data_IF_561906412148
#
_entry.id   IF_561906412148
#
_cell.length_a   1.000
_cell.length_b   1.000
_cell.length_c   1.000
_cell.angle_alpha   90.00
_cell.angle_beta   90.00
_cell.angle_gamma   90.00
#
_symmetry.space_group_name_H-M   'P 1'
#
loop_
_entity.id
_entity.type
_entity.pdbx_description
1 polymer ?
#
# COMPACT_ATOMS: atom_id res chain seq x y z
N UNK A 1 27.14 6.59 -4.46
CA UNK A 1 26.34 5.58 -2.79
C UNK A 1 24.77 6.18 -3.17
N UNK A 2 24.41 4.94 -4.09
CA UNK A 2 22.83 4.75 -3.26
C UNK A 2 22.26 4.80 -2.06
N UNK A 3 21.80 5.73 -1.65
CA UNK A 3 21.09 5.15 0.05
C UNK A 3 20.31 4.31 0.18
N UNK A 4 19.83 3.33 -0.83
CA UNK A 4 19.20 1.95 -0.96
C UNK A 4 19.90 1.05 0.00
N UNK A 5 19.04 0.22 0.52
CA UNK A 5 17.80 0.60 1.34
C UNK A 5 17.12 1.55 2.67
N UNK A 6 18.23 2.52 2.89
CA UNK A 6 18.46 2.92 4.16
C UNK A 6 18.25 4.68 3.95
N UNK A 7 17.79 5.11 4.88
CA UNK A 7 17.44 6.62 5.03
C UNK A 7 18.80 7.23 5.60
N UNK A 8 18.81 8.63 5.13
CA UNK A 8 19.49 9.31 5.28
C UNK A 8 19.88 9.47 6.51
N UNK A 9 21.00 9.05 7.59
CA UNK A 9 21.34 8.66 9.02
C UNK A 9 20.74 7.35 9.53
N UNK A 10 20.65 6.78 8.89
CA UNK A 10 19.74 5.38 9.30
C UNK A 10 20.66 4.62 9.11
N UNK A 11 21.71 4.51 8.47
CA UNK A 11 23.00 3.39 7.88
C UNK A 11 22.93 2.94 8.87
N UNK A 12 23.26 1.72 8.91
CA UNK A 12 23.62 0.23 9.80
C UNK A 12 24.63 0.72 10.77
N UNK A 13 24.09 0.59 11.87
CA UNK A 13 25.48 0.28 12.56
C UNK A 13 25.01 -0.23 13.86
N UNK A 14 26.25 -1.11 14.34
CA UNK A 14 26.15 -2.22 15.19
C UNK A 14 27.15 -1.29 16.90
N UNK A 15 26.52 -1.28 17.67
CA UNK A 15 26.75 -0.93 18.61
C UNK A 15 26.94 -2.21 19.70
N UNK A 16 28.45 -2.07 20.73
CA UNK A 16 28.14 -2.86 21.57
C UNK A 16 27.49 -2.61 22.86
N UNK A 17 26.93 -3.47 23.44
CA UNK A 17 26.01 -3.36 24.96
C UNK A 17 26.67 -4.33 25.60
N UNK A 18 25.92 -5.08 26.93
CA UNK A 18 26.08 -5.78 27.58
C UNK A 18 27.16 -6.57 27.98
N UNK A 19 28.42 -5.39 28.30
CA UNK A 19 29.64 -5.12 29.13
C UNK A 19 30.44 -6.02 27.79
N UNK A 20 30.41 -6.20 26.39
CA UNK A 20 31.41 -6.54 25.29
C UNK A 20 30.81 -7.79 24.77
N UNK A 21 29.51 -8.43 25.27
CA UNK A 21 28.80 -9.63 25.28
C UNK A 21 27.79 -9.81 24.20
N UNK A 22 27.35 -8.95 23.92
CA UNK A 22 26.41 -8.40 22.84
C UNK A 22 26.81 -7.26 21.60
N UNK A 23 25.87 -6.99 20.22
CA UNK A 23 25.91 -6.07 19.56
C UNK A 23 24.41 -5.84 19.25
N UNK A 24 23.95 -4.51 19.11
CA UNK A 24 22.62 -3.98 18.90
C UNK A 24 22.98 -3.40 17.48
N UNK A 25 22.34 -4.09 16.14
CA UNK A 25 22.08 -3.47 15.23
C UNK A 25 20.95 -2.32 15.21
N UNK A 26 21.27 -1.55 14.55
CA UNK A 26 20.59 -0.15 14.79
C UNK A 26 20.32 0.35 12.88
N UNK A 27 19.56 0.72 12.57
CA UNK A 27 19.45 1.17 10.70
C UNK A 27 17.98 1.64 10.66
N UNK A 28 17.39 2.95 9.69
CA UNK A 28 16.35 3.13 9.20
C UNK A 28 16.13 2.60 8.03
N UNK A 29 15.26 1.54 7.58
CA UNK A 29 14.86 1.65 6.00
C UNK A 29 13.94 3.03 5.46
N UNK A 30 13.96 2.95 3.84
CA UNK A 30 13.48 3.67 3.38
C UNK A 30 12.23 3.35 3.19
N UNK A 31 10.82 4.19 3.39
CA UNK A 31 9.24 3.82 3.12
C UNK A 31 9.14 2.92 1.86
N UNK A 32 8.76 1.90 2.03
CA UNK A 32 8.40 0.79 0.76
C UNK A 32 9.15 -0.33 0.29
N UNK A 33 10.20 0.04 1.32
CA UNK A 33 11.47 -0.88 0.95
C UNK A 33 11.21 -1.88 1.90
N UNK A 34 11.30 -3.52 0.75
CA UNK A 34 11.32 -4.95 1.02
C UNK A 34 12.72 -5.31 -0.12
N UNK A 35 13.11 -6.48 1.02
CA UNK A 35 14.31 -6.97 0.07
C UNK A 35 14.87 -7.94 1.06
N UNK A 36 16.22 -8.29 0.66
CA UNK A 36 17.37 -8.67 1.46
C UNK A 36 18.99 -8.28 1.32
N UNK A 37 19.13 -7.83 2.54
CA UNK A 37 20.64 -7.04 2.81
C UNK A 37 21.50 -8.43 3.05
N UNK A 38 22.85 -8.42 2.66
CA UNK A 38 23.98 -9.22 3.13
C UNK A 38 24.85 -8.41 3.88
N UNK A 39 25.14 -8.69 5.05
CA UNK A 39 25.99 -7.91 6.41
C UNK A 39 27.24 -8.35 6.15
N UNK A 40 28.44 -7.97 6.71
CA UNK A 40 29.53 -9.09 6.75
C UNK A 40 30.32 -7.76 8.22
N UNK A 41 30.51 -8.62 9.25
CA UNK A 41 30.44 -7.76 10.28
C UNK A 41 31.79 -8.62 11.11
N UNK A 42 33.09 -7.65 11.84
CA UNK A 42 33.87 -7.98 12.33
C UNK A 42 34.36 -7.42 13.44
N UNK A 43 34.69 -8.10 14.75
CA UNK A 43 34.67 -7.59 15.98
C UNK A 43 36.37 -7.05 16.05
N UNK A 44 36.55 -6.06 16.93
CA UNK A 44 38.28 -5.32 17.28
C UNK A 44 38.14 -4.79 18.67
N UNK A 45 39.26 -5.63 19.24
CA UNK A 45 39.89 -5.30 20.65
C UNK A 45 40.85 -4.02 20.61
N UNK A 46 41.15 -3.66 21.68
CA UNK A 46 42.44 -3.05 21.49
C UNK A 46 43.51 -2.79 22.07
N UNK A 47 44.09 -4.34 22.19
CA UNK A 47 45.13 -4.63 22.63
C UNK A 47 46.38 -5.09 21.75
N UNK A 48 46.06 -4.57 20.65
CA UNK A 48 47.02 -4.70 18.76
C UNK A 48 47.42 -5.81 18.47
N UNK A 49 48.32 -5.64 17.41
CA UNK A 49 48.84 -6.42 16.92
C UNK A 49 50.59 -7.08 17.24
N UNK A 50 50.83 -6.15 18.53
CA UNK A 50 52.38 -6.58 18.88
C UNK A 50 52.96 -7.90 18.98
N UNK A 51 54.18 -8.49 18.92
CA UNK A 51 54.38 -9.42 18.67
C UNK A 51 53.98 -11.34 18.37
N UNK A 52 53.15 -10.48 17.42
CA UNK A 52 51.85 -11.52 16.82
C UNK A 52 51.00 -11.91 17.17
N UNK A 53 50.47 -10.73 18.13
CA UNK A 53 48.98 -11.04 18.05
C UNK A 53 48.00 -10.24 16.78
N UNK A 54 46.36 -10.97 17.49
CA UNK A 54 45.35 -10.68 16.39
C UNK A 54 44.44 -9.75 17.08
N UNK A 55 44.23 -8.35 17.04
CA UNK A 55 43.21 -8.18 17.76
C UNK A 55 41.69 -7.68 16.61
N UNK A 56 41.52 -8.32 15.44
CA UNK A 56 40.80 -8.22 14.69
C UNK A 56 39.97 -10.31 14.36
N UNK A 57 38.78 -10.44 14.88
CA UNK A 57 38.45 -11.37 14.58
C UNK A 57 37.99 -11.57 13.53
N UNK A 58 37.41 -13.04 12.90
CA UNK A 58 37.54 -13.21 11.78
C UNK A 58 36.13 -13.11 11.11
N UNK A 59 35.39 -12.74 9.98
CA UNK A 59 34.04 -12.27 9.62
C UNK A 59 33.45 -13.16 9.58
N UNK A 60 32.10 -12.60 10.17
CA UNK A 60 30.96 -13.52 10.16
C UNK A 60 30.00 -12.80 9.13
N UNK A 61 29.35 -13.60 8.52
CA UNK A 61 27.91 -13.16 7.65
C UNK A 61 26.73 -13.20 8.11
N UNK A 62 25.84 -12.11 8.44
CA UNK A 62 23.92 -12.62 8.31
C UNK A 62 23.04 -11.88 7.03
N UNK A 63 22.15 -12.94 7.04
CA UNK A 63 21.00 -11.42 6.06
C UNK A 63 20.25 -10.86 6.80
N UNK A 64 19.66 -9.72 6.65
CA UNK A 64 18.44 -8.85 6.93
C UNK A 64 17.49 -9.02 5.65
N UNK A 65 16.37 -10.14 6.38
CA UNK A 65 15.29 -9.83 5.28
C UNK A 65 14.33 -8.66 5.87
N UNK A 66 13.71 -7.61 4.99
CA UNK A 66 12.84 -7.19 5.12
C UNK A 66 11.31 -7.63 4.38
N UNK A 67 10.14 -8.11 5.43
CA UNK A 67 9.44 -8.60 4.54
C UNK A 67 8.59 -7.10 3.86
N UNK A 68 7.76 -7.11 2.10
CA UNK A 68 6.93 -6.50 1.76
C UNK A 68 5.57 -6.17 3.19
N UNK A 69 4.92 -5.39 3.12
CA UNK A 69 3.73 -5.09 4.23
C UNK A 69 3.02 -4.15 3.02
N UNK A 70 1.90 -4.57 2.93
CA UNK A 70 0.44 -4.46 1.81
C UNK A 70 0.05 -3.01 2.19
N UNK A 71 0.08 -1.64 1.22
CA UNK A 71 -0.63 -0.99 1.37
C UNK A 71 -1.93 -0.40 0.82
N UNK A 72 -2.93 -0.32 1.57
CA UNK A 72 -4.39 -0.38 1.37
C UNK A 72 -4.37 1.12 0.03
N UNK A 73 -5.35 0.46 -0.82
CA UNK A 73 -5.16 1.27 -1.68
C UNK A 73 -5.75 2.50 -1.39
N UNK A 74 -6.16 3.61 -2.41
CA UNK A 74 -6.99 5.09 -2.50
C UNK A 74 -7.82 5.80 -3.49
N UNK A 75 -8.66 6.03 -3.36
CA UNK A 75 -9.05 6.96 -4.73
C UNK A 75 -10.02 8.13 -4.33
N UNK A 76 -10.39 8.66 -5.33
CA UNK A 76 -11.36 9.61 -5.25
C UNK A 76 -11.86 9.91 -5.89
N UNK A 77 -13.42 10.16 -5.49
CA UNK A 77 -14.46 10.40 -6.27
C UNK A 77 -14.62 11.61 -7.45
N UNK A 78 -14.83 11.76 -8.57
CA UNK A 78 -14.92 13.08 -9.64
C UNK A 78 -15.72 13.76 -9.37
N UNK A 79 -16.94 13.67 -8.68
CA UNK A 79 -17.76 14.02 -8.02
C UNK A 79 -18.53 13.87 -6.95
N UNK A 80 -19.13 14.84 -5.97
CA UNK A 80 -19.58 13.70 -5.05
C UNK A 80 -21.10 13.75 -5.40
N UNK A 81 -21.90 13.47 -6.65
CA UNK A 81 -23.38 13.29 -7.10
C UNK A 81 -23.12 12.70 -8.57
N UNK A 82 -23.65 12.28 -9.13
CA UNK A 82 -23.82 12.04 -10.69
C UNK A 82 -25.29 12.38 -11.18
N UNK A 83 -25.83 13.39 -11.78
CA UNK A 83 -27.13 13.68 -12.35
C UNK A 83 -27.42 12.96 -13.66
N UNK A 84 -28.84 12.55 -13.45
CA UNK A 84 -28.95 11.11 -14.61
C UNK A 84 -30.78 11.73 -14.79
N UNK A 85 -31.16 11.56 -15.99
CA UNK A 85 -32.12 11.79 -16.30
C UNK A 85 -33.09 10.62 -16.18
N UNK A 86 -34.10 10.46 -15.61
CA UNK A 86 -34.93 9.33 -15.32
C UNK A 86 -35.41 8.75 -17.08
N UNK A 87 -34.97 7.36 -17.24
CA UNK A 87 -35.40 6.29 -18.17
C UNK A 87 -34.27 6.59 -19.38
N UNK A 88 -33.28 7.41 -19.30
CA UNK A 88 -32.09 7.55 -19.62
C UNK A 88 -31.33 6.00 -20.35
N UNK A 89 -31.96 5.30 -19.99
CA UNK A 89 -31.74 3.81 -20.59
C UNK A 89 -30.00 3.24 -19.41
N UNK A 90 -29.30 2.81 -19.91
CA UNK A 90 -27.84 2.38 -19.26
C UNK A 90 -27.11 3.66 -19.34
N UNK A 91 -26.35 3.89 -18.13
CA UNK A 91 -26.04 4.86 -18.39
C UNK A 91 -23.89 4.70 -18.20
N UNK A 92 -22.99 5.16 -18.52
CA UNK A 92 -21.74 4.82 -18.07
C UNK A 92 -21.26 6.75 -17.56
N UNK A 93 -20.36 6.24 -16.62
CA UNK A 93 -19.96 7.96 -16.54
C UNK A 93 -18.52 8.12 -15.61
N UNK A 94 -17.62 8.80 -15.49
CA UNK A 94 -16.13 8.62 -15.37
C UNK A 94 -17.05 9.08 -13.44
N UNK A 95 -16.59 7.97 -12.73
CA UNK A 95 -17.12 8.25 -11.32
C UNK A 95 -15.93 8.33 -10.18
N UNK A 96 -14.64 7.37 -10.71
CA UNK A 96 -13.23 7.42 -10.18
C UNK A 96 -12.26 8.36 -10.47
N UNK A 97 -11.13 8.83 -9.57
CA UNK A 97 -10.06 9.50 -10.36
C UNK A 97 -9.17 9.13 -9.46
N UNK A 98 -7.86 9.36 -9.33
CA UNK A 98 -6.73 9.04 -8.78
C UNK A 98 -6.18 8.12 -7.62
N UNK A 99 -6.84 6.43 -8.49
CA UNK A 99 -6.75 5.15 -8.06
C UNK A 99 -4.91 5.14 -7.65
N UNK A 100 -5.00 4.85 -6.61
CA UNK A 100 -3.86 4.10 -6.05
C UNK A 100 -3.49 3.15 -5.03
N UNK A 101 -2.56 1.78 -5.63
CA UNK A 101 -2.76 0.56 -4.94
C UNK A 101 -1.41 1.06 -3.28
N UNK A 102 -1.82 2.21 -2.98
CA UNK A 102 -0.93 2.30 -1.73
C UNK A 102 0.21 2.57 -2.07
N UNK A 103 1.11 1.93 -2.47
CA UNK A 103 2.56 2.30 -2.38
C UNK A 103 2.80 3.30 -3.74
N UNK A 104 3.84 4.53 -3.68
CA UNK A 104 4.11 5.15 -4.41
C UNK A 104 5.57 4.63 -5.43
N UNK A 105 5.95 3.40 -4.76
CA UNK A 105 7.16 2.91 -5.61
C UNK A 105 6.97 1.90 -6.32
N UNK A 106 6.27 1.45 -6.81
CA UNK A 106 5.58 0.81 -7.63
C UNK A 106 5.37 -0.85 -7.31
N UNK A 107 5.90 -1.16 -6.31
CA UNK A 107 6.20 -2.69 -5.50
C UNK A 107 4.94 -3.31 -4.95
N UNK A 108 3.76 -2.73 -5.24
CA UNK A 108 2.35 -3.26 -5.50
C UNK A 108 1.63 -3.35 -6.97
N UNK A 109 2.53 -2.63 -7.62
CA UNK A 109 1.58 -2.68 -9.25
C UNK A 109 0.89 -4.17 -9.80
N UNK A 110 1.70 -5.11 -8.90
CA UNK A 110 0.99 -6.39 -9.42
C UNK A 110 0.04 -6.83 -8.69
N UNK A 111 -0.52 -5.92 -7.83
CA UNK A 111 -1.91 -6.48 -7.04
C UNK A 111 -3.32 -6.07 -7.72
N UNK A 112 -4.13 -6.88 -7.75
CA UNK A 112 -5.55 -6.58 -8.55
C UNK A 112 -6.45 -5.61 -7.23
N UNK A 113 -7.25 -4.40 -7.87
CA UNK A 113 -8.15 -3.84 -7.18
C UNK A 113 -9.98 -4.14 -8.08
N UNK A 114 -10.59 -3.92 -6.50
CA UNK A 114 -11.51 -4.50 -6.52
C UNK A 114 -12.81 -3.39 -6.01
N UNK A 115 -13.68 -2.87 -7.06
CA UNK A 115 -14.70 -1.72 -5.91
C UNK A 115 -15.81 -2.59 -5.87
N UNK A 116 -16.19 -2.39 -4.32
CA UNK A 116 -17.27 -2.85 -3.61
C UNK A 116 -18.03 -1.52 -3.12
N UNK A 117 -19.30 -1.99 -3.91
CA UNK A 117 -20.49 -0.99 -4.27
C UNK A 117 -21.50 -1.08 -2.97
N UNK A 118 -22.07 -1.01 -2.09
CA UNK A 118 -23.34 -0.64 -1.13
C UNK A 118 -23.85 0.54 -0.82
N UNK A 119 -24.91 0.20 -1.24
CA UNK A 119 -26.19 1.21 -0.75
C UNK A 119 -26.63 1.43 0.48
N UNK A 120 -26.04 2.83 0.74
CA UNK A 120 -26.97 2.93 2.37
C UNK A 120 -28.45 2.93 2.61
N UNK A 121 -28.55 2.38 3.14
CA UNK A 121 -29.85 1.60 3.76
C UNK A 121 -31.17 3.05 4.25
N UNK A 122 -32.03 3.37 3.62
CA UNK A 122 -33.35 3.99 3.67
C UNK A 122 -33.03 5.43 2.88
N UNK A 123 -33.84 5.35 1.94
CA UNK A 123 -33.53 6.64 0.63
C UNK A 123 -34.84 6.03 -0.54
N UNK A 124 -35.54 5.29 -0.16
CA UNK A 124 -37.39 5.32 -0.95
C UNK A 124 -37.18 5.26 -2.56
N UNK A 125 -36.02 5.18 -3.34
CA UNK A 125 -36.16 4.95 -4.64
C UNK A 125 -35.06 3.79 -5.63
N UNK A 126 -35.49 2.80 -5.95
CA UNK A 126 -34.58 1.63 -6.77
C UNK A 126 -34.49 2.48 -7.80
N UNK A 127 -33.97 3.55 -7.62
CA UNK A 127 -33.42 4.46 -9.05
C UNK A 127 -32.60 3.93 -10.11
N UNK A 128 -32.20 2.69 -9.50
CA UNK A 128 -31.02 1.93 -10.59
C UNK A 128 -32.10 0.50 -10.46
N UNK A 129 -32.45 -0.06 -12.03
CA UNK A 129 -33.23 -1.03 -11.88
C UNK A 129 -32.36 -2.31 -11.95
N UNK A 130 -31.00 -2.01 -11.35
CA UNK A 130 -29.76 -3.31 -11.60
C UNK A 130 -28.42 -2.66 -10.18
N UNK A 131 -28.35 -3.02 -9.73
CA UNK A 131 -27.34 -3.03 -8.66
C UNK A 131 -26.38 -2.03 -9.78
N UNK A 132 -25.74 -1.11 -9.84
CA UNK A 132 -24.80 0.03 -10.06
C UNK A 132 -23.22 -0.80 -9.97
N UNK A 133 -21.95 -0.97 -10.70
CA UNK A 133 -21.20 -1.66 -11.31
C UNK A 133 -19.71 -0.12 -11.60
N UNK A 134 -19.07 -0.44 -10.59
CA UNK A 134 -18.04 0.30 -10.88
C UNK A 134 -16.15 -0.14 -11.20
N UNK A 135 -16.22 0.15 -12.38
CA UNK A 135 -14.80 -0.65 -13.18
C UNK A 135 -13.87 0.19 -13.18
N UNK A 136 -12.81 -0.05 -13.43
CA UNK A 136 -11.58 0.16 -13.68
C UNK A 136 -11.27 0.33 -15.29
N UNK A 137 -10.88 1.63 -15.62
CA UNK A 137 -10.40 1.84 -16.95
C UNK A 137 -8.75 1.28 -17.21
N UNK A 138 -8.46 0.78 -18.43
CA UNK A 138 -7.53 1.01 -18.93
C UNK A 138 -5.92 1.31 -18.13
N UNK A 139 -6.21 2.50 -18.08
CA UNK A 139 -5.44 3.45 -17.43
C UNK A 139 -4.91 2.72 -16.19
N UNK A 140 -5.96 1.85 -15.24
CA UNK A 140 -5.67 1.95 -14.23
C UNK A 140 -5.69 2.81 -12.55
N UNK A 141 -6.13 3.73 -13.28
CA UNK A 141 -5.97 5.26 -12.52
C UNK A 141 -7.35 6.06 -12.70
N UNK A 142 -8.24 5.31 -13.07
CA UNK A 142 -9.59 5.91 -13.40
C UNK A 142 -10.78 4.83 -13.37
N UNK A 143 -12.35 4.78 -12.88
CA UNK A 143 -13.13 4.45 -12.74
C UNK A 143 -14.32 4.96 -13.44
N UNK A 144 -15.33 3.96 -14.06
CA UNK A 144 -16.67 4.63 -14.59
C UNK A 144 -17.69 3.32 -13.87
N UNK A 145 -18.70 4.29 -13.26
CA UNK A 145 -19.94 3.63 -12.77
C UNK A 145 -20.47 3.59 -14.28
N UNK A 146 -21.33 2.57 -13.98
CA UNK A 146 -22.61 2.11 -14.74
C UNK A 146 -23.83 1.69 -14.19
N UNK A 147 -25.08 1.89 -14.08
CA UNK A 147 -26.19 1.70 -14.26
C UNK A 147 -27.18 1.82 -15.11
N UNK A 148 -27.98 1.46 -14.54
CA UNK A 148 -29.77 1.70 -15.48
C UNK A 148 -30.57 2.53 -14.71
N UNK A 149 -31.13 3.96 -15.54
CA UNK A 149 -31.34 4.83 -14.61
C UNK A 149 -33.26 4.34 -15.01
N UNK A 150 -34.26 3.88 -13.89
CA UNK A 150 -35.45 3.86 -14.44
C UNK A 150 -36.06 4.61 -14.56
N UNK A 151 -37.60 4.65 -15.79
CA UNK A 151 -38.42 5.56 -16.07
C UNK A 151 -39.63 5.94 -15.33
N UNK A 152 -40.06 7.06 -15.07
CA UNK A 152 -40.94 7.28 -13.89
C UNK A 152 -40.28 7.12 -12.20
N UNK A 153 -39.18 7.14 -11.93
CA UNK A 153 -38.57 7.16 -11.02
C UNK A 153 -37.56 8.56 -10.68
N UNK A 154 -37.63 9.28 -9.79
CA UNK A 154 -36.59 10.13 -9.43
C UNK A 154 -36.47 10.65 -8.09
N UNK A 155 -35.57 11.17 -7.46
CA UNK A 155 -34.87 11.10 -5.96
C UNK A 155 -33.15 11.37 -6.18
N UNK A 156 -33.08 11.15 -4.96
CA UNK A 156 -31.21 10.61 -4.68
C UNK A 156 -31.07 9.33 -4.12
N UNK A 157 -30.05 8.52 -4.81
CA UNK A 157 -29.86 7.21 -3.92
C UNK A 157 -28.53 7.22 -4.05
N UNK A 158 -28.02 6.67 -2.50
CA UNK A 158 -26.92 6.90 -1.50
C UNK A 158 -26.43 5.47 -1.70
N UNK A 159 -25.22 5.68 -1.70
CA UNK A 159 -24.19 4.38 -1.94
C UNK A 159 -22.74 4.78 -1.33
N UNK A 160 -21.97 3.87 -1.10
CA UNK A 160 -20.86 3.77 -0.41
C UNK A 160 -20.06 3.00 -1.32
N UNK A 161 -19.02 3.69 -1.55
CA UNK A 161 -18.02 3.08 -2.21
C UNK A 161 -16.72 2.80 -1.67
N UNK A 162 -16.29 1.51 -1.62
CA UNK A 162 -14.53 0.94 -0.96
C UNK A 162 -13.89 0.46 -2.07
N UNK A 163 -12.78 0.38 -2.08
CA UNK A 163 -12.16 0.06 -3.34
C UNK A 163 -10.88 -1.24 -2.31
N UNK A 164 -10.91 -2.54 -2.87
CA UNK A 164 -9.91 -3.63 -2.16
C UNK A 164 -8.61 -4.08 -2.98
N UNK A 165 -7.42 -3.87 -2.41
CA UNK A 165 -6.35 -4.67 -3.42
C UNK A 165 -6.11 -6.28 -3.12
N UNK A 166 -5.38 -6.76 -3.51
CA UNK A 166 -4.99 -8.56 -3.15
C UNK A 166 -4.10 -8.84 -2.33
N UNK A 167 -3.74 -7.83 -1.66
CA UNK A 167 -2.08 -7.54 -0.97
C UNK A 167 -2.54 -8.70 0.27
N UNK A 168 -3.30 -8.74 0.65
CA UNK A 168 -3.90 -9.33 2.64
C UNK A 168 -3.38 -8.36 3.61
N UNK A 169 -3.93 -8.47 4.63
CA UNK A 169 -3.23 -8.11 6.05
C UNK A 169 -2.59 -8.54 6.59
N UNK A 170 -1.27 -9.25 6.12
CA UNK A 170 -0.57 -10.00 7.03
C UNK A 170 0.82 -8.59 7.61
N UNK A 171 1.72 -8.91 8.46
CA UNK A 171 2.52 -7.84 8.59
C UNK A 171 2.13 -6.60 9.41
N UNK A 172 0.53 -6.37 9.16
CA UNK A 172 0.43 -4.93 9.81
C UNK A 172 -0.35 -4.27 8.26
N UNK A 173 -0.80 -5.06 7.36
CA UNK A 173 -0.84 -4.55 5.93
C UNK A 173 -2.90 -4.36 5.55
N UNK A 174 -3.19 -3.48 5.15
CA UNK A 174 -4.25 -3.11 4.72
C UNK A 174 -4.99 -2.99 3.44
N UNK A 175 -6.03 -4.04 3.40
CA UNK A 175 -6.21 -4.53 2.02
C UNK A 175 -7.54 -3.46 1.27
N UNK A 176 -7.89 -2.35 2.53
CA UNK A 176 -9.22 -1.64 2.27
C UNK A 176 -8.70 0.04 2.11
N UNK A 177 -9.59 0.78 1.30
CA UNK A 177 -9.64 1.81 0.94
C UNK A 177 -10.55 2.56 2.29
N UNK A 178 -10.63 3.64 3.03
CA UNK A 178 -11.99 4.13 3.53
C UNK A 178 -12.82 4.20 2.34
N UNK A 179 -14.47 3.89 3.42
CA UNK A 179 -15.46 4.25 2.30
C UNK A 179 -15.36 5.62 2.08
N UNK A 180 -16.03 5.71 1.10
CA UNK A 180 -16.35 6.82 0.14
C UNK A 180 -17.81 7.33 -0.15
#
# INVERSE_FOLDING_TARGET
>A
DSLAPFVAGGFPSLGISGGGSTGNLSFGLQPYWHGTERFVVWLADSGGTERGGSNVSAPQEFNLTVLPVNNAPTFELAAPSVPVLEGSGRTSVLLVVNISRGSPTGNEDEQNLTFFVARVADGAANLTGELPSVVLNPDGKTANLSFVAQPYWYGVDTWVLTLEDSGGVESGGGDASAAQ
#
